data_IF_701839004577
#
_entry.id   IF_701839004577
#
_cell.length_a   1.000
_cell.length_b   1.000
_cell.length_c   1.000
_cell.angle_alpha   90.00
_cell.angle_beta   90.00
_cell.angle_gamma   90.00
#
_symmetry.space_group_name_H-M   'P 1'
#
loop_
_entity.id
_entity.type
_entity.pdbx_description
1 polymer ?
#
# COMPACT_ATOMS: atom_id res chain seq x y z
N UNK A 1 34.17 -10.31 -6.81
CA UNK A 1 34.26 -10.60 -8.32
C UNK A 1 33.11 -9.87 -8.75
N UNK A 2 33.09 -9.11 -9.48
CA UNK A 2 32.36 -8.45 -10.16
C UNK A 2 31.53 -9.43 -11.37
N UNK A 3 30.77 -10.13 -11.46
CA UNK A 3 30.51 -10.95 -12.57
C UNK A 3 29.66 -9.97 -13.82
N UNK A 4 30.27 -10.23 -15.19
CA UNK A 4 29.80 -8.95 -16.01
C UNK A 4 28.43 -9.18 -16.25
N UNK A 5 27.51 -8.18 -16.17
CA UNK A 5 26.46 -8.38 -16.50
C UNK A 5 25.73 -8.54 -18.05
N UNK A 6 27.07 -9.17 -18.83
CA UNK A 6 26.32 -9.95 -20.03
C UNK A 6 26.35 -11.16 -19.84
N UNK A 7 26.40 -12.28 -18.93
CA UNK A 7 26.16 -13.60 -18.79
C UNK A 7 25.02 -14.00 -17.91
N UNK A 8 23.82 -12.68 -16.91
CA UNK A 8 23.31 -13.09 -16.64
C UNK A 8 21.86 -13.35 -17.60
N UNK A 9 20.90 -14.34 -16.86
CA UNK A 9 19.57 -14.31 -18.06
C UNK A 9 18.95 -13.79 -17.89
N UNK A 10 18.18 -13.28 -18.77
CA UNK A 10 17.12 -11.88 -19.08
C UNK A 10 16.42 -11.46 -18.10
N UNK A 11 15.90 -12.54 -17.51
CA UNK A 11 14.86 -12.18 -16.44
C UNK A 11 15.44 -11.51 -15.29
N UNK A 12 16.65 -12.36 -15.03
CA UNK A 12 17.38 -11.67 -13.40
C UNK A 12 18.18 -10.04 -13.88
N UNK A 13 18.71 -9.87 -15.16
CA UNK A 13 18.89 -8.52 -15.63
C UNK A 13 17.69 -7.61 -15.55
N UNK A 14 16.46 -7.68 -16.12
CA UNK A 14 15.25 -7.11 -15.84
C UNK A 14 15.30 -7.18 -14.23
N UNK A 15 14.80 -7.99 -13.50
CA UNK A 15 14.94 -7.73 -12.40
C UNK A 15 16.12 -6.90 -11.39
N UNK A 16 16.72 -6.64 -11.69
CA UNK A 16 17.73 -5.57 -11.09
C UNK A 16 17.56 -4.61 -11.95
N UNK A 17 17.58 -4.35 -12.85
CA UNK A 17 16.47 -3.15 -13.35
C UNK A 17 15.44 -2.19 -13.07
N UNK A 18 14.52 -3.61 -12.90
CA UNK A 18 13.70 -2.72 -11.93
C UNK A 18 13.43 -2.66 -10.47
N UNK A 19 14.05 -3.37 -9.67
CA UNK A 19 15.21 -3.33 -8.38
C UNK A 19 15.59 -1.85 -8.05
N UNK A 20 16.85 -1.85 -9.05
CA UNK A 20 17.29 0.23 -9.15
C UNK A 20 16.18 0.68 -9.53
N UNK A 21 15.04 0.74 -10.38
CA UNK A 21 14.57 1.72 -10.46
C UNK A 21 13.68 2.32 -9.30
N UNK A 22 12.98 1.19 -8.29
CA UNK A 22 12.58 1.41 -7.12
C UNK A 22 13.61 1.91 -6.29
N UNK A 23 14.64 1.13 -5.98
CA UNK A 23 15.98 2.20 -5.21
C UNK A 23 16.03 3.39 -5.27
N UNK A 24 15.51 4.03 -6.50
CA UNK A 24 16.09 4.96 -7.22
C UNK A 24 14.47 6.05 -7.08
N UNK A 25 13.85 5.59 -6.27
CA UNK A 25 11.98 6.31 -6.36
C UNK A 25 11.60 6.49 -7.95
N UNK A 26 11.71 5.97 -8.73
CA UNK A 26 11.56 6.32 -10.03
C UNK A 26 10.05 5.56 -9.90
N UNK A 27 10.03 4.33 -9.20
CA UNK A 27 8.83 3.45 -8.72
C UNK A 27 8.49 3.76 -6.75
N UNK A 28 7.86 5.04 -6.42
CA UNK A 28 7.48 5.50 -5.53
C UNK A 28 6.71 4.03 -4.81
N UNK A 29 7.47 3.80 -3.04
CA UNK A 29 6.80 2.96 -2.17
C UNK A 29 5.42 3.31 -2.07
N UNK A 30 5.05 2.06 -2.15
CA UNK A 30 3.23 1.90 -2.15
C UNK A 30 2.60 2.26 -3.38
N UNK A 31 3.26 2.96 -4.68
CA UNK A 31 2.77 2.76 -6.06
C UNK A 31 3.03 1.90 -6.87
N UNK A 32 2.05 1.55 -7.95
CA UNK A 32 1.52 0.76 -8.86
C UNK A 32 3.08 0.56 -9.52
N UNK A 33 3.18 -0.41 -10.14
CA UNK A 33 4.01 -0.76 -11.33
C UNK A 33 3.80 -1.24 -12.32
N UNK A 34 4.35 -0.97 -13.57
CA UNK A 34 3.90 -1.06 -14.89
C UNK A 34 3.21 -2.49 -15.21
N UNK A 35 2.34 -3.06 -16.06
CA UNK A 35 1.81 -3.92 -16.09
C UNK A 35 2.80 -5.17 -16.53
N UNK A 36 2.47 -6.33 -16.57
CA UNK A 36 3.59 -7.16 -16.97
C UNK A 36 3.43 -7.10 -18.51
N UNK A 37 2.43 -6.44 -19.48
CA UNK A 37 2.39 -6.31 -20.97
C UNK A 37 3.25 -5.50 -20.75
N UNK A 38 3.17 -4.25 -20.57
CA UNK A 38 3.69 -2.40 -20.83
C UNK A 38 5.36 -2.96 -20.03
N UNK A 39 5.89 -3.93 -19.37
CA UNK A 39 7.04 -4.16 -19.09
C UNK A 39 7.35 -5.03 -20.31
N UNK A 40 6.81 -6.17 -21.14
CA UNK A 40 7.43 -6.82 -21.97
C UNK A 40 7.70 -5.70 -23.26
N UNK A 41 6.78 -4.80 -23.45
CA UNK A 41 6.90 -4.17 -24.56
C UNK A 41 8.19 -3.29 -24.41
N UNK A 42 8.48 -2.56 -23.12
CA UNK A 42 9.68 -1.22 -23.01
C UNK A 42 10.72 -2.23 -22.76
N UNK A 43 10.94 -3.58 -22.46
CA UNK A 43 11.88 -4.45 -22.53
C UNK A 43 12.52 -4.91 -23.72
N UNK A 44 11.44 -5.43 -24.58
CA UNK A 44 11.43 -5.68 -25.71
C UNK A 44 11.56 -7.40 -25.58
N UNK A 45 10.84 -8.27 -24.59
CA UNK A 45 10.80 -9.48 -24.06
C UNK A 45 9.59 -9.61 -24.26
N UNK A 46 9.18 -11.22 -23.50
CA UNK A 46 7.84 -11.55 -23.99
C UNK A 46 7.48 -11.78 -21.97
N UNK A 47 6.07 -11.57 -21.86
CA UNK A 47 5.51 -11.43 -20.76
C UNK A 47 5.85 -12.80 -19.62
N UNK A 48 6.24 -13.71 -20.24
CA UNK A 48 7.25 -14.83 -19.44
C UNK A 48 8.26 -14.56 -18.27
N UNK A 49 9.18 -13.87 -19.69
CA UNK A 49 10.20 -13.21 -18.87
C UNK A 49 10.17 -12.38 -17.89
N UNK A 50 8.89 -11.72 -17.86
CA UNK A 50 8.85 -10.44 -17.26
C UNK A 50 8.25 -11.51 -15.97
N UNK A 51 7.59 -12.19 -16.06
CA UNK A 51 6.40 -12.55 -14.80
C UNK A 51 7.35 -13.38 -13.79
N UNK A 52 8.38 -13.93 -14.63
CA UNK A 52 9.41 -14.71 -13.35
C UNK A 52 10.79 -13.52 -12.80
N UNK A 53 11.07 -12.34 -13.59
CA UNK A 53 11.69 -11.10 -13.24
C UNK A 53 10.87 -10.68 -11.79
N UNK A 54 9.93 -10.46 -11.94
CA UNK A 54 8.51 -10.03 -10.84
C UNK A 54 8.18 -11.32 -10.00
N UNK A 55 8.01 -12.18 -10.12
CA UNK A 55 8.51 -13.37 -9.13
C UNK A 55 9.05 -13.13 -8.13
N UNK A 56 10.23 -12.83 -8.55
CA UNK A 56 11.76 -12.71 -7.78
C UNK A 56 11.66 -11.78 -6.69
N UNK A 57 11.04 -10.58 -7.68
CA UNK A 57 10.54 -9.52 -6.56
C UNK A 57 9.98 -9.28 -5.30
N UNK A 58 8.72 -10.29 -6.07
CA UNK A 58 7.83 -10.83 -4.47
C UNK A 58 8.27 -11.36 -3.93
N UNK A 59 9.55 -12.23 -3.99
CA UNK A 59 9.52 -13.31 -3.09
C UNK A 59 10.95 -12.57 -2.37
N UNK A 60 11.33 -11.42 -2.66
CA UNK A 60 12.08 -10.49 -1.78
C UNK A 60 11.41 -9.60 -1.19
N UNK A 61 10.28 -9.45 -1.13
CA UNK A 61 9.18 -8.46 -0.82
C UNK A 61 9.62 -7.08 -1.01
N UNK A 62 10.14 -7.08 -2.44
CA UNK A 62 10.34 -5.29 -2.88
C UNK A 62 8.86 -4.91 -3.66
N UNK A 63 8.15 -6.11 -4.30
CA UNK A 63 7.28 -6.05 -4.75
C UNK A 63 5.54 -6.45 -3.71
N UNK A 64 4.61 -6.36 -3.86
CA UNK A 64 3.63 -7.22 -4.11
C UNK A 64 2.70 -7.18 -4.95
N UNK A 65 1.71 -8.58 -5.22
CA UNK A 65 0.99 -9.00 -6.30
C UNK A 65 -0.63 -8.50 -5.40
N UNK A 66 -1.26 -7.55 -6.01
CA UNK A 66 -2.71 -7.52 -5.79
C UNK A 66 -3.75 -8.36 -6.72
N UNK A 67 -4.16 -9.12 -6.66
CA UNK A 67 -5.51 -9.94 -7.54
C UNK A 67 -5.93 -8.78 -8.25
N UNK A 68 -6.21 -8.90 -9.27
CA UNK A 68 -6.96 -7.85 -9.89
C UNK A 68 -6.96 -6.25 -10.41
N UNK A 69 -5.76 -5.77 -9.14
CA UNK A 69 -5.36 -4.52 -9.40
C UNK A 69 -4.05 -4.21 -9.95
N UNK A 70 -3.14 -5.59 -9.95
CA UNK A 70 -1.43 -5.85 -10.02
C UNK A 70 -0.54 -5.61 -9.53
N UNK A 71 0.66 -4.95 -9.62
CA UNK A 71 1.90 -5.37 -8.90
C UNK A 71 2.20 -3.69 -8.22
N UNK A 72 2.66 -3.75 -6.93
CA UNK A 72 2.93 -2.33 -5.77
C UNK A 72 4.51 -2.41 -5.80
N UNK A 73 4.78 -1.79 -5.04
CA UNK A 73 6.52 -1.08 -4.64
C UNK A 73 5.79 -1.75 -3.41
N UNK A 74 6.31 -2.73 -2.66
CA UNK A 74 6.39 -2.74 -0.64
C UNK A 74 7.76 -2.33 -0.58
N UNK A 75 7.33 -2.30 1.23
CA UNK A 75 8.78 -1.91 1.92
C UNK A 75 9.18 -2.98 2.66
N UNK A 76 10.80 -2.78 2.86
CA UNK A 76 11.75 -3.80 2.82
C UNK A 76 11.34 -4.12 4.62
N UNK A 77 10.75 -3.44 5.40
CA UNK A 77 10.45 -3.70 7.08
C UNK A 77 9.22 -4.84 6.73
N UNK A 78 8.37 -5.27 6.07
CA UNK A 78 7.18 -5.86 6.31
C UNK A 78 6.76 -6.81 7.24
N UNK A 79 8.24 -7.48 7.24
CA UNK A 79 7.73 -8.88 8.13
C UNK A 79 8.21 -8.92 9.53
N UNK A 80 8.64 -7.86 10.33
CA UNK A 80 8.98 -8.14 12.10
C UNK A 80 8.17 -7.05 12.28
N UNK A 81 7.51 -5.71 11.83
CA UNK A 81 7.05 -5.05 13.00
C UNK A 81 5.33 -4.78 12.66
N UNK A 82 4.50 -5.01 11.66
CA UNK A 82 3.16 -5.49 11.42
C UNK A 82 2.00 -6.47 12.12
N UNK A 83 3.02 -7.06 13.27
CA UNK A 83 2.40 -8.33 14.05
C UNK A 83 0.92 -7.20 14.98
N UNK A 84 1.01 -6.03 15.13
CA UNK A 84 0.07 -5.73 16.26
C UNK A 84 -0.61 -4.96 14.88
N UNK A 85 -2.28 -5.40 14.54
CA UNK A 85 -3.59 -4.91 14.41
C UNK A 85 -3.96 -4.04 13.51
N UNK A 86 -5.21 -4.16 12.87
CA UNK A 86 -5.74 -3.70 11.77
C UNK A 86 -6.42 -5.05 11.16
N UNK A 87 -7.67 -4.66 10.66
CA UNK A 87 -8.69 -5.42 10.07
C UNK A 87 -8.29 -6.79 9.24
N UNK A 88 -7.25 -6.37 8.35
CA UNK A 88 -6.75 -7.14 7.64
C UNK A 88 -6.06 -8.59 7.89
N UNK A 89 -5.05 -8.06 9.49
CA UNK A 89 -4.15 -8.75 9.76
C UNK A 89 -4.89 -10.01 10.66
N UNK A 90 -5.82 -9.50 11.40
CA UNK A 90 -6.59 -10.04 12.05
C UNK A 90 -7.72 -11.03 11.15
N UNK A 91 -8.34 -11.10 10.09
CA UNK A 91 -8.65 -11.70 9.30
C UNK A 91 -8.07 -12.91 8.78
N UNK A 92 -6.48 -12.21 8.13
CA UNK A 92 -5.97 -13.16 7.44
C UNK A 92 -5.22 -14.14 8.45
N UNK A 93 -5.07 -13.94 9.87
CA UNK A 93 -4.85 -14.89 11.00
C UNK A 93 -5.93 -15.73 11.17
N UNK A 94 -7.05 -15.59 11.36
CA UNK A 94 -8.29 -16.28 11.18
C UNK A 94 -8.35 -17.48 10.15
N UNK A 95 -7.73 -17.19 8.85
CA UNK A 95 -7.43 -18.07 7.60
C UNK A 95 -8.77 -17.58 6.80
N UNK A 96 -9.29 -16.30 6.70
CA UNK A 96 -10.22 -15.52 5.83
C UNK A 96 -9.56 -15.11 4.75
N UNK A 97 -10.03 -13.87 3.70
CA UNK A 97 -9.79 -13.62 2.85
C UNK A 97 -10.39 -11.96 3.06
N UNK A 98 -9.79 -11.24 3.54
CA UNK A 98 -9.83 -9.54 3.26
C UNK A 98 -9.75 -8.92 2.26
N UNK A 99 -10.96 -7.93 2.31
CA UNK A 99 -11.18 -7.23 0.92
C UNK A 99 -11.19 -6.12 1.42
N UNK A 100 -11.06 -4.94 0.91
CA UNK A 100 -11.23 -3.78 0.86
C UNK A 100 -11.77 -2.70 -0.21
N UNK A 101 -12.74 -1.94 -0.16
CA UNK A 101 -12.95 -1.39 -1.16
C UNK A 101 -13.41 -0.13 -0.77
N UNK A 102 -12.77 1.20 -1.69
CA UNK A 102 -12.72 2.34 -1.50
C UNK A 102 -14.09 2.99 -1.72
N UNK A 103 -14.85 3.32 -0.84
CA UNK A 103 -16.33 3.88 -0.99
C UNK A 103 -16.31 5.65 -1.74
N UNK A 104 -15.49 6.53 -0.82
CA UNK A 104 -15.57 7.55 -1.17
C UNK A 104 -13.70 8.12 -0.69
N UNK A 105 -13.28 9.09 -0.90
CA UNK A 105 -12.18 9.60 -0.97
C UNK A 105 -12.59 11.24 -0.91
N UNK A 106 -11.72 11.98 -0.15
CA UNK A 106 -11.73 13.50 -0.21
C UNK A 106 -10.70 14.22 0.53
N UNK A 107 -10.11 15.51 0.66
CA UNK A 107 -9.70 16.67 1.62
C UNK A 107 -10.61 17.38 1.92
N UNK A 108 -10.86 18.10 3.55
CA UNK A 108 -11.53 18.85 3.65
C UNK A 108 -10.42 19.23 5.05
N UNK A 109 -11.13 20.49 5.05
CA UNK A 109 -10.70 21.38 6.47
C UNK A 109 -10.68 20.58 7.91
N UNK A 110 -9.96 21.11 8.77
CA UNK A 110 -9.88 20.42 10.05
C UNK A 110 -11.14 20.50 10.62
N UNK A 111 -11.20 22.15 10.78
CA UNK A 111 -12.12 23.17 11.74
C UNK A 111 -11.80 23.04 13.05
N UNK A 112 -13.10 23.66 14.40
CA UNK A 112 -12.27 23.41 15.54
C UNK A 112 -12.24 22.29 16.35
N UNK A 113 -12.98 21.50 15.86
CA UNK A 113 -12.99 20.31 16.74
C UNK A 113 -11.99 19.30 16.34
N UNK A 114 -11.67 18.90 15.43
CA UNK A 114 -10.37 18.03 14.67
C UNK A 114 -9.02 19.19 14.68
N UNK A 115 -8.71 20.29 14.83
CA UNK A 115 -7.94 21.03 15.12
C UNK A 115 -7.36 20.63 16.42
N UNK A 116 -8.59 20.75 17.47
CA UNK A 116 -8.19 20.32 18.60
C UNK A 116 -7.76 18.93 19.22
N UNK A 117 -8.31 18.19 18.12
CA UNK A 117 -8.27 16.47 18.49
C UNK A 117 -6.99 16.27 18.37
N UNK A 118 -6.47 16.67 17.05
CA UNK A 118 -5.18 16.65 16.26
C UNK A 118 -3.91 17.18 16.87
N UNK A 119 -4.18 18.74 17.40
CA UNK A 119 -3.44 19.68 17.48
C UNK A 119 -2.48 20.41 16.15
N UNK A 120 -3.43 20.51 15.43
CA UNK A 120 -3.20 20.89 14.15
C UNK A 120 -3.88 22.46 14.22
N UNK A 121 -3.53 23.18 12.99
CA UNK A 121 -4.72 24.78 12.69
C UNK A 121 -6.29 23.98 12.18
N UNK A 122 -6.96 25.13 12.66
CA UNK A 122 -8.46 24.72 11.81
C UNK A 122 -8.29 25.03 9.79
N UNK A 123 -7.33 25.63 9.54
CA UNK A 123 -7.70 25.65 8.20
C UNK A 123 -6.45 23.96 7.60
N UNK A 124 -6.02 24.04 8.10
CA UNK A 124 -5.22 22.24 7.77
C UNK A 124 -6.30 21.50 7.44
N UNK A 125 -5.24 20.29 6.43
CA UNK A 125 -6.13 19.65 5.50
C UNK A 125 -6.15 18.15 6.13
N UNK A 126 -7.42 17.75 6.35
CA UNK A 126 -7.63 16.27 6.52
C UNK A 126 -7.88 15.30 5.39
N UNK A 127 -7.08 14.38 4.85
CA UNK A 127 -7.30 13.28 4.00
C UNK A 127 -8.53 12.18 4.91
N UNK A 128 -10.02 12.10 4.26
CA UNK A 128 -11.10 11.80 4.80
C UNK A 128 -11.37 10.13 3.55
N UNK A 129 -11.20 9.25 4.13
CA UNK A 129 -11.13 7.94 3.57
C UNK A 129 -12.86 7.16 4.25
N UNK A 130 -13.36 6.94 3.43
CA UNK A 130 -14.77 6.18 3.54
C UNK A 130 -14.27 4.52 2.98
N UNK A 131 -14.29 3.40 4.08
CA UNK A 131 -14.26 1.87 3.70
C UNK A 131 -15.12 0.49 3.52
N UNK A 132 -15.28 -0.28 2.65
CA UNK A 132 -15.89 -1.15 2.92
C UNK A 132 -14.73 -2.34 3.21
N UNK A 133 -15.43 -2.47 4.24
CA UNK A 133 -14.90 -3.96 4.69
C UNK A 133 -15.61 -5.14 4.75
N UNK A 134 -14.49 -6.17 4.04
CA UNK A 134 -15.02 -7.25 3.45
C UNK A 134 -14.37 -8.70 4.29
N UNK A 135 -15.07 -9.67 4.56
CA UNK A 135 -14.48 -11.32 4.69
C UNK A 135 -14.83 -11.99 3.97
N UNK A 136 -14.04 -13.20 3.29
CA UNK A 136 -14.64 -13.86 1.93
C UNK A 136 -15.99 -13.37 1.10
N UNK A 137 -15.60 -12.53 0.32
CA UNK A 137 -16.59 -11.09 0.06
C UNK A 137 -17.51 -10.68 0.64
N UNK A 138 -18.10 -11.05 1.30
CA UNK A 138 -19.22 -10.20 2.60
C UNK A 138 -18.82 -9.04 2.97
N UNK A 139 -19.77 -8.39 3.08
CA UNK A 139 -19.50 -6.83 3.82
C UNK A 139 -19.46 -7.38 4.96
N UNK A 140 -19.07 -6.41 5.94
CA UNK A 140 -18.75 -6.46 7.48
C UNK A 140 -18.89 -5.15 8.30
N UNK A 141 -17.74 -4.27 8.04
CA UNK A 141 -17.86 -2.73 8.49
C UNK A 141 -17.74 -1.58 7.33
N UNK A 142 -18.37 -1.03 7.62
CA UNK A 142 -18.07 0.74 6.89
C UNK A 142 -17.33 1.32 7.78
N UNK A 143 -16.03 1.54 7.48
CA UNK A 143 -14.85 2.57 8.42
C UNK A 143 -15.10 3.88 7.36
N UNK A 144 -14.64 4.78 8.24
CA UNK A 144 -14.45 6.05 8.48
C UNK A 144 -13.27 6.77 8.67
N UNK A 145 -12.02 7.11 8.15
CA UNK A 145 -11.02 7.67 8.65
C UNK A 145 -10.38 9.00 8.24
N UNK A 146 -10.26 9.71 9.61
CA UNK A 146 -9.92 10.88 9.08
C UNK A 146 -8.20 10.93 9.53
N UNK A 147 -7.23 11.60 8.46
CA UNK A 147 -5.86 11.75 8.49
C UNK A 147 -5.04 12.77 8.52
N UNK A 148 -4.85 13.70 9.40
CA UNK A 148 -3.84 14.56 8.80
C UNK A 148 -3.33 14.92 7.80
N UNK A 149 -3.00 15.74 6.94
CA UNK A 149 -2.35 15.68 5.79
C UNK A 149 -1.16 15.95 5.99
N UNK A 150 -1.03 17.20 7.26
CA UNK A 150 0.47 17.78 7.72
C UNK A 150 0.77 16.86 8.46
N UNK A 151 0.96 15.62 8.85
CA UNK A 151 1.20 14.40 9.82
C UNK A 151 1.59 13.38 9.33
N UNK A 152 0.73 13.64 7.82
CA UNK A 152 0.99 12.22 7.02
C UNK A 152 1.25 12.70 5.61
N UNK A 153 2.35 13.01 5.33
CA UNK A 153 2.40 14.03 3.62
C UNK A 153 2.48 12.91 3.12
N UNK A 154 1.64 12.90 1.64
CA UNK A 154 1.75 11.84 0.69
C UNK A 154 0.79 10.94 0.85
N UNK A 155 -0.06 10.75 2.49
CA UNK A 155 -0.80 9.84 2.36
C UNK A 155 -1.81 9.71 1.22
N UNK A 156 -2.21 10.32 0.70
CA UNK A 156 -2.94 10.20 -0.63
C UNK A 156 -2.84 9.39 -1.76
N UNK A 157 -1.47 9.44 -1.92
CA UNK A 157 -0.53 8.93 -3.20
C UNK A 157 -0.50 7.34 -2.88
N UNK A 158 -0.75 6.54 -1.63
CA UNK A 158 -0.66 5.57 -1.33
C UNK A 158 -2.29 4.42 -1.52
N UNK A 159 -1.81 3.72 -2.54
CA UNK A 159 -3.56 2.76 -2.53
C UNK A 159 -3.83 1.96 -1.15
N UNK A 160 -4.35 2.68 -0.28
CA UNK A 160 -4.65 1.99 0.94
C UNK A 160 -6.27 1.08 0.75
N UNK A 161 -6.49 0.82 -0.41
CA UNK A 161 -6.99 -0.43 -0.16
C UNK A 161 -6.14 -1.49 -0.53
N UNK A 162 -5.28 -1.45 -0.89
CA UNK A 162 -4.23 -2.52 -1.52
C UNK A 162 -3.23 -2.56 -0.16
N UNK A 163 -2.99 -1.58 0.48
CA UNK A 163 -2.20 -1.67 1.39
C UNK A 163 -3.11 -0.65 2.87
N UNK A 164 -2.75 -1.78 4.11
CA UNK A 164 -3.61 -0.99 5.49
C UNK A 164 -3.42 -0.30 6.03
N UNK A 165 -4.17 0.91 6.60
CA UNK A 165 -3.73 2.43 7.12
C UNK A 165 -2.10 2.18 7.70
N UNK A 166 -1.63 1.04 8.78
CA UNK A 166 -0.63 0.63 9.48
C UNK A 166 0.32 0.43 8.82
N UNK A 167 0.49 -0.61 7.33
CA UNK A 167 1.34 -0.26 6.49
C UNK A 167 1.95 1.06 5.78
N UNK A 168 0.59 1.75 5.75
CA UNK A 168 0.68 3.31 5.08
C UNK A 168 1.26 4.06 5.71
N UNK A 169 1.56 4.05 6.91
CA UNK A 169 2.09 5.25 8.01
C UNK A 169 3.68 4.61 8.26
N UNK A 170 3.73 2.90 8.24
CA UNK A 170 5.02 2.54 8.30
C UNK A 170 6.29 3.18 6.79
N UNK A 171 5.39 2.99 5.64
CA UNK A 171 5.50 3.66 4.25
C UNK A 171 5.96 5.04 3.98
N UNK A 172 5.44 5.76 4.82
CA UNK A 172 5.56 7.42 4.59
C UNK A 172 6.63 7.51 6.18
N UNK A 173 7.09 6.47 6.65
CA UNK A 173 8.51 6.65 8.14
C UNK A 173 7.41 7.33 9.18
N UNK A 174 6.23 7.05 9.39
CA UNK A 174 5.14 7.60 10.68
C UNK A 174 5.14 6.62 11.36
N UNK A 175 4.59 7.29 12.67
CA UNK A 175 3.85 6.56 13.93
C UNK A 175 2.63 6.79 13.86
N UNK A 176 1.79 7.03 14.05
CA UNK A 176 0.52 7.07 15.14
C UNK A 176 1.20 6.96 16.43
N UNK A 177 1.14 8.07 17.07
CA UNK A 177 1.26 7.65 18.93
C UNK A 177 0.01 7.38 19.48
N UNK A 178 -1.51 7.99 18.65
CA UNK A 178 -2.75 7.98 18.94
C UNK A 178 -3.65 7.78 18.25
N UNK A 179 -5.01 7.06 18.44
CA UNK A 179 -5.74 6.65 17.78
C UNK A 179 -6.91 6.72 18.12
N UNK A 180 -8.11 7.64 18.15
CA UNK A 180 -9.44 7.77 18.60
C UNK A 180 -10.24 6.91 17.64
N UNK A 181 -11.23 5.94 18.01
CA UNK A 181 -12.06 4.95 17.33
C UNK A 181 -13.21 5.52 17.86
N UNK A 182 -14.12 5.37 17.50
CA UNK A 182 -16.25 5.72 17.60
C UNK A 182 -16.44 4.10 17.10
N UNK A 183 -17.17 3.28 17.75
CA UNK A 183 -18.15 2.58 16.89
C UNK A 183 -19.20 2.47 17.58
N UNK A 184 -19.93 2.49 15.96
CA UNK A 184 -21.43 2.55 15.96
C UNK A 184 -22.13 0.91 15.51
N UNK A 185 -23.02 0.18 15.68
CA UNK A 185 -23.57 -0.44 15.41
C UNK A 185 -25.40 -0.11 15.06
N UNK A 186 -24.78 -0.37 13.23
CA UNK A 186 -26.61 -0.11 12.56
C UNK A 186 -27.14 -1.21 12.23
N UNK A 187 -28.21 -1.48 12.71
CA UNK A 187 -29.00 -2.70 12.04
C UNK A 187 -29.17 -2.72 10.69
N UNK A 188 -28.94 -3.79 9.70
CA UNK A 188 -28.77 -3.28 8.39
C UNK A 188 -30.60 -3.80 7.92
#
# INVERSE_FOLDING_TARGET
>A
MAEAVGDLPVYKQIRRCIAERIERGDYPTGSMIPSENELAEEFGTTRLTIRSAMDELVKSGQIRRVQGKGAFVGHKWFDEHVRKGGFRQTVLASGATPTVRILARSKRYAGPYYADLFGIAEDDLLYSVRRLNCIDGEPVSIEMTLIPCLLFPGIEDVDISVFSLYETYDMLGRKPDKSIEKLDIEAL
#
